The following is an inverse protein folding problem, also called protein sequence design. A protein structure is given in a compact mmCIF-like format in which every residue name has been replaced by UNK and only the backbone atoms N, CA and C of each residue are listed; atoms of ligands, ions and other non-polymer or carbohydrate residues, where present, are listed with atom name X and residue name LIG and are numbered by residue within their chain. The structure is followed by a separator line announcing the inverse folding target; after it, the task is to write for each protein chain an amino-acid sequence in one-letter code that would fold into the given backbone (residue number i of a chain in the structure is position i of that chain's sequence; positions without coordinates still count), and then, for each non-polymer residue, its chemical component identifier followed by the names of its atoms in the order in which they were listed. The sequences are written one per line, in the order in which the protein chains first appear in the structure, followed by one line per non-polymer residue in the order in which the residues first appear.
data_IF_888963111065
#
_entry.id   IF_888963111065
#
_cell.length_a   1.000
_cell.length_b   1.000
_cell.length_c   1.000
_cell.angle_alpha   90.00
_cell.angle_beta   90.00
_cell.angle_gamma   90.00
#
_symmetry.space_group_name_H-M   'P 1'
#
loop_
_entity.id
_entity.type
_entity.pdbx_description
1 polymer ?
#
# COMPACT_ATOMS: atom_id res chain seq x y z
N UNK A 1 -2.35 19.87 -21.18
CA UNK A 1 -3.43 18.18 -22.47
C UNK A 1 -2.80 19.23 -24.05
N UNK A 2 -2.95 17.79 -24.83
CA UNK A 2 -2.29 18.15 -26.11
C UNK A 2 -1.15 18.23 -26.37
N UNK A 3 0.21 17.56 -25.92
CA UNK A 3 1.24 17.14 -26.47
C UNK A 3 1.86 16.30 -26.41
N UNK A 4 1.50 15.33 -26.17
CA UNK A 4 1.70 13.75 -25.83
C UNK A 4 1.10 12.78 -27.44
N UNK A 5 0.01 13.52 -27.72
CA UNK A 5 -0.53 12.52 -29.33
C UNK A 5 0.72 13.30 -30.33
N UNK A 6 1.07 14.26 -30.51
CA UNK A 6 1.90 14.91 -31.92
C UNK A 6 3.19 14.04 -31.58
N UNK A 7 4.09 13.46 -30.45
CA UNK A 7 5.48 12.71 -30.18
C UNK A 7 5.07 11.16 -31.00
N UNK A 8 3.70 10.68 -30.32
CA UNK A 8 3.65 8.88 -30.58
C UNK A 8 3.00 8.95 -32.15
N UNK A 9 2.62 9.86 -32.51
CA UNK A 9 2.15 9.96 -34.01
C UNK A 9 3.53 10.14 -35.21
N UNK A 10 5.05 10.77 -34.69
CA UNK A 10 5.96 10.77 -35.73
C UNK A 10 6.88 9.53 -34.85
N UNK A 11 6.78 8.64 -33.81
CA UNK A 11 7.81 7.29 -33.83
C UNK A 11 6.83 6.32 -34.34
N UNK A 12 5.81 6.18 -34.85
CA UNK A 12 5.42 4.90 -35.48
C UNK A 12 5.85 4.77 -36.83
N UNK A 13 6.44 6.08 -37.26
CA UNK A 13 7.07 5.80 -38.63
C UNK A 13 8.21 4.98 -38.76
N UNK A 14 9.19 5.10 -37.52
CA UNK A 14 10.86 4.63 -37.70
C UNK A 14 10.87 3.15 -37.10
N UNK A 15 9.40 2.44 -36.63
CA UNK A 15 9.72 1.27 -36.20
C UNK A 15 10.13 0.22 -37.19
N UNK A 16 11.15 -1.12 -36.88
CA UNK A 16 11.44 -1.89 -37.83
C UNK A 16 11.40 -2.97 -37.03
N UNK A 17 10.60 -4.31 -37.34
CA UNK A 17 10.39 -5.70 -36.32
C UNK A 17 11.79 -5.97 -36.61
N UNK A 18 12.20 -7.08 -35.20
CA UNK A 18 13.36 -7.72 -34.96
C UNK A 18 13.77 -8.46 -36.18
N UNK A 19 12.69 -9.19 -36.86
CA UNK A 19 12.80 -9.98 -37.45
C UNK A 19 13.52 -9.43 -38.96
N UNK A 20 13.13 -8.49 -39.25
CA UNK A 20 13.76 -7.43 -40.29
C UNK A 20 15.23 -6.74 -39.84
N UNK A 21 15.67 -7.11 -38.86
CA UNK A 21 16.74 -6.14 -38.30
C UNK A 21 17.92 -6.81 -38.71
N UNK A 22 19.02 -5.95 -39.39
CA UNK A 22 20.07 -6.82 -40.28
C UNK A 22 21.44 -7.92 -38.86
N UNK A 23 21.15 -7.02 -37.51
CA UNK A 23 21.67 -7.15 -36.32
C UNK A 23 21.37 -8.10 -35.74
N UNK A 24 19.92 -8.96 -36.03
CA UNK A 24 18.95 -9.92 -35.32
C UNK A 24 18.68 -11.36 -36.32
N UNK A 25 19.46 -11.39 -37.67
CA UNK A 25 19.38 -12.14 -38.91
C UNK A 25 20.03 -13.80 -38.15
N UNK A 26 21.24 -13.67 -37.28
CA UNK A 26 21.38 -14.74 -36.61
C UNK A 26 21.08 -15.69 -35.30
N UNK A 27 19.53 -14.88 -34.33
CA UNK A 27 18.39 -15.38 -33.97
C UNK A 27 17.54 -15.89 -34.32
N UNK A 28 17.52 -17.06 -34.20
CA UNK A 28 15.72 -17.85 -34.61
C UNK A 28 15.18 -17.40 -33.62
N UNK A 29 14.07 -16.85 -34.12
CA UNK A 29 12.81 -16.36 -33.06
C UNK A 29 11.96 -17.48 -32.33
N UNK A 30 11.81 -17.82 -31.00
CA UNK A 30 10.76 -18.44 -30.56
C UNK A 30 9.83 -18.11 -30.33
N UNK A 31 8.45 -19.01 -30.73
CA UNK A 31 7.17 -18.81 -30.81
C UNK A 31 6.86 -19.00 -29.07
N UNK A 32 6.08 -18.40 -28.76
CA UNK A 32 4.95 -18.90 -27.81
C UNK A 32 4.64 -20.00 -28.17
N UNK A 33 4.67 -21.22 -26.72
CA UNK A 33 3.81 -22.47 -27.13
C UNK A 33 3.07 -22.61 -26.33
N UNK A 34 1.59 -21.81 -26.49
CA UNK A 34 0.04 -22.15 -25.96
C UNK A 34 -0.41 -23.23 -25.89
N UNK A 35 -0.04 -24.50 -26.72
CA UNK A 35 -0.44 -26.13 -26.83
C UNK A 35 -1.15 -25.85 -28.34
N UNK A 36 -2.31 -26.88 -28.35
CA UNK A 36 -3.20 -26.96 -29.72
C UNK A 36 -4.43 -26.82 -29.18
N UNK A 37 -4.96 -26.54 -28.15
CA UNK A 37 -6.42 -26.19 -27.30
C UNK A 37 -5.80 -25.23 -26.74
N UNK A 38 -5.82 -23.53 -27.30
CA UNK A 38 -5.30 -22.60 -26.22
C UNK A 38 -6.46 -21.85 -25.57
N UNK A 39 -6.44 -21.64 -24.07
CA UNK A 39 -7.37 -20.99 -23.37
C UNK A 39 -6.65 -19.69 -22.74
N UNK A 40 -7.50 -18.56 -22.68
CA UNK A 40 -7.38 -17.47 -22.39
C UNK A 40 -6.04 -17.15 -23.52
N UNK A 41 -6.07 -16.91 -24.62
CA UNK A 41 -5.21 -16.78 -25.64
C UNK A 41 -5.26 -14.98 -26.21
N UNK A 42 -4.02 -14.61 -26.32
CA UNK A 42 -4.36 -13.01 -26.53
C UNK A 42 -4.16 -12.80 -27.56
N UNK A 43 -4.74 -12.23 -28.29
CA UNK A 43 -5.00 -11.59 -29.60
C UNK A 43 -3.64 -10.37 -30.27
N UNK A 44 -2.43 -10.57 -29.33
CA UNK A 44 -1.03 -9.89 -30.23
C UNK A 44 -1.24 -9.30 -31.36
N UNK A 45 -0.69 -8.07 -31.38
CA UNK A 45 -0.24 -7.27 -32.23
C UNK A 45 0.98 -8.09 -32.75
N UNK A 46 1.70 -7.93 -34.32
CA UNK A 46 2.71 -8.42 -35.03
C UNK A 46 4.33 -7.79 -33.95
N UNK A 47 4.02 -6.66 -33.62
CA UNK A 47 5.16 -5.99 -33.18
C UNK A 47 5.47 -6.41 -31.45
N UNK A 48 4.35 -7.29 -30.54
CA UNK A 48 4.21 -7.95 -29.60
C UNK A 48 4.71 -9.11 -29.86
N UNK A 49 4.41 -10.18 -31.05
CA UNK A 49 4.75 -11.46 -31.03
C UNK A 49 6.10 -11.68 -31.49
N UNK A 50 6.63 -10.60 -32.30
CA UNK A 50 8.06 -10.13 -32.74
C UNK A 50 8.93 -10.11 -31.77
N UNK A 51 8.56 -8.87 -30.87
CA UNK A 51 9.63 -8.49 -30.00
C UNK A 51 9.78 -10.18 -29.09
N UNK A 52 8.23 -10.86 -28.40
CA UNK A 52 8.64 -12.01 -27.88
C UNK A 52 9.05 -12.70 -27.98
N UNK A 53 8.97 -13.00 -28.75
CA UNK A 53 9.59 -14.35 -30.08
C UNK A 53 11.32 -14.18 -29.96
N UNK A 54 11.63 -13.09 -30.11
CA UNK A 54 12.99 -12.69 -30.03
C UNK A 54 13.41 -12.51 -28.48
N UNK A 55 12.69 -12.43 -28.03
CA UNK A 55 12.91 -12.37 -26.10
C UNK A 55 12.96 -14.06 -25.32
N UNK A 56 12.13 -14.87 -26.67
CA UNK A 56 12.05 -16.11 -25.60
C UNK A 56 13.70 -16.84 -26.27
N UNK A 57 13.84 -16.38 -27.53
CA UNK A 57 15.18 -16.75 -28.39
C UNK A 57 16.13 -16.81 -27.64
N UNK A 58 16.44 -15.11 -27.26
CA UNK A 58 17.83 -15.07 -26.09
C UNK A 58 17.53 -15.05 -24.84
N UNK A 59 16.39 -15.48 -24.06
CA UNK A 59 16.24 -15.90 -22.99
C UNK A 59 16.42 -17.83 -22.92
N UNK A 60 16.15 -18.43 -23.73
CA UNK A 60 16.95 -19.84 -24.32
C UNK A 60 18.38 -19.96 -24.12
N UNK A 61 18.71 -19.25 -25.33
CA UNK A 61 20.13 -19.02 -25.47
C UNK A 61 21.13 -18.70 -24.43
N UNK A 62 20.58 -18.13 -23.66
CA UNK A 62 21.14 -17.47 -22.14
C UNK A 62 22.09 -15.76 -22.55
N UNK A 63 22.15 -15.45 -23.82
CA UNK A 63 22.65 -14.51 -24.50
C UNK A 63 22.66 -12.94 -23.78
N UNK A 64 23.45 -12.96 -22.99
CA UNK A 64 23.63 -11.38 -22.11
C UNK A 64 24.97 -10.68 -23.12
N UNK A 65 23.87 -9.77 -24.01
CA UNK A 65 24.37 -9.06 -24.98
C UNK A 65 24.08 -7.71 -24.82
N UNK A 66 24.55 -6.26 -25.67
CA UNK A 66 24.09 -4.77 -25.69
C UNK A 66 22.31 -5.00 -26.29
N UNK A 67 22.62 -5.89 -27.50
CA UNK A 67 21.34 -5.81 -27.81
C UNK A 67 20.43 -6.83 -27.14
N UNK A 68 20.27 -7.80 -26.69
CA UNK A 68 19.48 -8.51 -25.39
C UNK A 68 19.54 -7.08 -24.19
N UNK A 69 20.03 -6.56 -23.94
CA UNK A 69 20.08 -5.54 -23.07
C UNK A 69 18.80 -4.67 -23.77
N UNK A 70 18.98 -3.95 -25.29
CA UNK A 70 18.27 -3.15 -25.85
C UNK A 70 16.90 -3.84 -25.88
N UNK A 71 16.74 -5.26 -26.46
CA UNK A 71 15.23 -5.90 -26.82
C UNK A 71 14.57 -5.98 -25.41
N UNK A 72 14.93 -6.34 -24.13
CA UNK A 72 14.38 -5.81 -22.66
C UNK A 72 13.88 -4.65 -22.40
N UNK A 73 13.64 -3.73 -23.38
CA UNK A 73 13.35 -1.72 -22.58
C UNK A 73 12.26 -2.14 -23.73
N UNK A 74 12.57 -2.18 -25.18
CA UNK A 74 10.75 -3.16 -25.98
C UNK A 74 10.38 -3.61 -25.95
N UNK A 75 10.62 -4.93 -24.99
CA UNK A 75 9.33 -5.96 -24.15
C UNK A 75 8.81 -5.66 -22.74
N UNK A 76 9.52 -4.24 -22.28
CA UNK A 76 9.14 -3.77 -21.00
C UNK A 76 8.38 -2.68 -21.38
N UNK A 77 8.90 -1.82 -22.95
CA UNK A 77 7.76 -0.74 -23.23
C UNK A 77 6.00 -1.30 -23.34
N UNK A 78 6.26 -2.71 -24.61
CA UNK A 78 4.84 -3.35 -23.99
C UNK A 78 4.51 -4.10 -23.42
N UNK A 79 5.54 -4.92 -22.30
CA UNK A 79 4.56 -5.23 -20.90
C UNK A 79 5.39 -4.81 -19.57
N UNK A 80 5.22 -4.09 -18.87
CA UNK A 80 6.31 -3.30 -18.10
C UNK A 80 5.56 -4.31 -16.48
N UNK A 81 4.84 -5.32 -16.75
CA UNK A 81 4.57 -6.10 -15.84
C UNK A 81 4.94 -7.67 -15.84
N UNK A 82 5.86 -7.61 -17.09
CA UNK A 82 6.92 -8.88 -17.26
C UNK A 82 8.07 -9.08 -16.18
N UNK A 83 7.59 -10.11 -15.06
CA UNK A 83 8.65 -10.31 -13.95
C UNK A 83 10.02 -10.83 -14.66
N UNK A 84 9.83 -11.72 -15.82
CA UNK A 84 10.83 -12.85 -16.47
C UNK A 84 12.22 -11.87 -16.98
N UNK A 85 11.32 -10.28 -18.07
CA UNK A 85 12.20 -9.86 -18.14
C UNK A 85 12.70 -8.74 -17.70
N UNK A 86 11.94 -8.46 -16.49
CA UNK A 86 12.80 -7.70 -15.17
C UNK A 86 13.60 -8.62 -14.76
N UNK A 87 14.01 -9.54 -14.46
CA UNK A 87 14.91 -10.32 -13.82
C UNK A 87 16.11 -10.84 -15.17
N UNK A 88 15.39 -10.49 -16.31
CA UNK A 88 16.82 -11.15 -16.99
C UNK A 88 17.24 -9.86 -17.28
N UNK A 89 16.83 -8.96 -17.31
CA UNK A 89 17.31 -7.34 -17.68
C UNK A 89 18.05 -7.58 -16.64
N UNK A 90 18.06 -7.72 -15.11
CA UNK A 90 19.21 -7.40 -13.99
C UNK A 90 20.45 -8.46 -14.21
N UNK A 91 20.30 -9.42 -14.78
CA UNK A 91 21.61 -10.49 -15.13
C UNK A 91 22.12 -9.84 -16.05
N UNK A 92 21.65 -9.29 -17.25
CA UNK A 92 22.49 -8.63 -18.09
C UNK A 92 22.82 -7.24 -17.83
N UNK A 93 22.39 -6.65 -17.09
CA UNK A 93 23.22 -5.48 -16.33
C UNK A 93 24.52 -5.85 -15.35
N UNK A 94 24.14 -7.01 -14.97
CA UNK A 94 25.05 -7.56 -13.87
C UNK A 94 26.35 -8.28 -15.19
N UNK A 95 26.27 -8.72 -15.68
CA UNK A 95 27.15 -9.46 -16.67
C UNK A 95 27.57 -8.48 -17.92
N UNK A 96 27.26 -7.39 -18.18
CA UNK A 96 27.93 -6.30 -19.14
C UNK A 96 28.58 -5.40 -18.11
N UNK A 97 28.47 -5.29 -17.03
CA UNK A 97 29.10 -4.12 -15.81
C UNK A 97 28.55 -2.55 -15.84
N UNK A 98 27.09 -2.47 -16.17
CA UNK A 98 26.14 -1.74 -16.94
C UNK A 98 26.41 -0.44 -16.13
N UNK A 99 26.22 1.07 -16.42
CA UNK A 99 26.22 2.29 -15.32
C UNK A 99 25.04 1.94 -14.73
N UNK A 100 24.92 1.87 -13.69
CA UNK A 100 23.50 1.80 -12.79
C UNK A 100 22.75 2.75 -12.86
N UNK A 101 23.59 4.05 -12.88
CA UNK A 101 22.89 5.42 -12.79
C UNK A 101 22.14 5.82 -13.51
N UNK A 102 22.04 5.19 -15.25
CA UNK A 102 21.44 5.21 -16.19
C UNK A 102 20.46 4.11 -16.29
N UNK A 103 20.66 3.15 -15.62
CA UNK A 103 19.38 2.55 -15.10
C UNK A 103 18.39 2.96 -14.06
N UNK A 104 18.64 3.65 -13.18
CA UNK A 104 17.91 4.59 -12.48
C UNK A 104 17.44 5.63 -13.17
N UNK A 105 17.89 6.20 -13.78
CA UNK A 105 17.39 7.04 -14.83
C UNK A 105 16.01 6.76 -15.90
N UNK A 106 16.36 5.27 -16.61
CA UNK A 106 15.78 4.89 -17.47
C UNK A 106 14.01 3.94 -16.47
N UNK A 107 14.71 3.93 -15.32
CA UNK A 107 13.39 3.41 -14.74
C UNK A 107 12.91 4.23 -13.77
N UNK A 108 13.41 5.34 -13.37
CA UNK A 108 12.09 6.79 -13.40
C UNK A 108 11.56 7.51 -14.58
N UNK A 109 11.78 7.18 -15.81
CA UNK A 109 11.05 7.54 -16.74
C UNK A 109 9.89 6.19 -16.87
N UNK A 110 10.22 5.17 -17.01
CA UNK A 110 9.13 4.26 -16.85
C UNK A 110 8.05 4.01 -15.67
N UNK A 111 8.33 4.27 -14.05
CA UNK A 111 7.59 4.95 -13.03
C UNK A 111 6.74 6.14 -13.46
N UNK A 112 7.11 6.76 -13.69
CA UNK A 112 6.18 7.92 -14.35
C UNK A 112 4.75 7.37 -15.08
N UNK A 113 4.85 6.79 -16.13
CA UNK A 113 3.98 6.39 -17.13
C UNK A 113 3.30 4.47 -16.46
N UNK A 114 4.12 4.38 -15.62
CA UNK A 114 3.69 3.18 -14.70
C UNK A 114 3.89 3.00 -13.18
N UNK A 115 3.30 4.03 -12.44
CA UNK A 115 3.58 4.11 -11.21
C UNK A 115 2.85 3.65 -10.10
N UNK A 116 2.04 2.50 -10.64
CA UNK A 116 1.22 1.30 -9.79
C UNK A 116 1.69 -0.49 -10.36
N UNK A 117 3.24 -0.19 -10.93
CA UNK A 117 3.51 -1.27 -11.28
C UNK A 117 4.60 -1.83 -9.88
N UNK A 118 4.47 -3.10 -9.58
CA UNK A 118 5.39 -3.99 -8.61
C UNK A 118 6.61 -4.19 -9.23
N UNK A 119 7.03 -4.82 -10.80
CA UNK A 119 7.96 -4.92 -10.53
C UNK A 119 8.85 -3.55 -11.00
N UNK A 120 8.53 -2.48 -11.86
CA UNK A 120 9.10 -1.37 -11.93
C UNK A 120 9.86 -0.89 -10.11
N UNK A 121 8.91 -0.72 -9.81
CA UNK A 121 9.35 -0.60 -7.96
C UNK A 121 10.21 -1.14 -7.21
N UNK A 122 10.44 -2.56 -7.61
CA UNK A 122 11.19 -3.69 -7.00
C UNK A 122 12.36 -3.28 -7.93
N UNK A 123 12.59 -3.33 -9.24
CA UNK A 123 13.60 -3.01 -9.88
C UNK A 123 14.22 -1.62 -9.65
N UNK A 124 13.73 -0.65 -9.42
CA UNK A 124 14.50 0.44 -8.88
C UNK A 124 15.19 -0.08 -7.36
N UNK A 125 14.24 -0.88 -6.91
CA UNK A 125 14.65 -0.87 -4.90
C UNK A 125 16.16 -2.09 -5.25
N UNK A 126 16.23 -3.14 -6.38
CA UNK A 126 16.84 -3.78 -6.73
C UNK A 126 18.03 -2.91 -7.02
N UNK A 127 18.17 -1.66 -7.61
CA UNK A 127 19.28 -1.02 -8.41
C UNK A 127 19.74 -0.39 -7.51
N UNK A 128 18.84 0.83 -6.40
CA UNK A 128 19.30 1.29 -5.58
C UNK A 128 20.14 0.60 -4.33
N UNK A 129 20.07 -0.85 -3.70
CA UNK A 129 20.65 -1.69 -2.98
C UNK A 129 21.79 -1.85 -3.45
N UNK A 130 21.81 -2.34 -4.75
CA UNK A 130 23.63 -2.39 -5.81
C UNK A 130 24.18 -1.03 -5.49
N UNK A 131 23.72 -0.04 -5.88
CA UNK A 131 24.96 1.40 -6.03
C UNK A 131 24.75 1.61 -3.90
N UNK A 132 24.25 1.25 -3.37
CA UNK A 132 23.88 2.24 -1.80
C UNK A 132 24.07 3.29 -1.79
N UNK A 133 23.00 4.15 -2.79
CA UNK A 133 23.10 5.57 -2.91
C UNK A 133 21.46 5.93 -2.56
N UNK A 134 20.96 6.32 -1.74
CA UNK A 134 19.51 6.52 -1.23
C UNK A 134 19.11 7.92 -2.24
N UNK A 135 20.11 9.14 -2.02
CA UNK A 135 20.26 10.46 -2.34
C UNK A 135 19.09 10.78 -2.55
N UNK A 136 18.15 10.31 -4.15
CA UNK A 136 17.36 10.50 -4.79
C UNK A 136 15.98 10.20 -4.26
N UNK A 137 16.04 8.98 -3.34
CA UNK A 137 14.67 8.57 -3.46
C UNK A 137 13.75 9.13 -2.55
N UNK A 138 14.41 9.88 -1.63
CA UNK A 138 13.17 10.83 -0.90
C UNK A 138 12.12 11.98 -1.77
N UNK A 139 13.08 12.30 -3.25
CA UNK A 139 12.73 12.80 -3.94
C UNK A 139 11.55 12.44 -5.01
N UNK A 140 12.31 11.17 -5.40
CA UNK A 140 11.53 10.64 -6.34
C UNK A 140 10.39 9.97 -6.14
N UNK A 141 10.09 9.45 -4.59
CA UNK A 141 9.14 9.06 -3.57
C UNK A 141 7.97 10.27 -3.51
N UNK A 142 8.51 11.26 -3.04
CA UNK A 142 7.50 12.67 -3.21
C UNK A 142 6.97 12.65 -4.32
N UNK A 143 7.88 13.30 -5.26
CA UNK A 143 7.19 13.59 -7.13
C UNK A 143 6.07 12.47 -7.23
N UNK A 144 6.28 11.16 -7.08
CA UNK A 144 5.24 9.96 -7.22
C UNK A 144 4.04 10.63 -6.43
N UNK A 145 4.37 10.72 -4.91
CA UNK A 145 3.15 11.06 -3.64
C UNK A 145 2.17 12.35 -4.27
N UNK A 146 3.22 13.20 -4.76
CA UNK A 146 2.79 14.57 -5.04
C UNK A 146 1.10 14.23 -6.23
N UNK A 147 1.51 13.28 -7.00
CA UNK A 147 0.50 13.26 -8.47
C UNK A 147 -0.61 11.77 -8.11
N UNK A 148 -0.01 10.72 -6.29
CA UNK A 148 -0.90 10.45 -6.22
C UNK A 148 -0.52 9.73 -4.83
N UNK A 149 -1.18 10.92 -3.67
CA UNK A 149 -0.77 10.38 -2.35
C UNK A 149 -1.29 9.48 -1.67
N UNK A 150 -1.65 8.52 -1.85
CA UNK A 150 -2.08 6.72 -2.00
C UNK A 150 -1.20 5.87 -2.69
N UNK A 151 -0.33 6.23 -3.44
CA UNK A 151 0.15 5.12 -4.08
C UNK A 151 0.74 4.26 -2.93
N UNK A 152 0.43 3.28 -2.92
CA UNK A 152 1.21 2.33 -1.92
C UNK A 152 2.60 1.88 -2.35
N UNK A 153 2.85 1.79 -3.48
CA UNK A 153 4.22 1.61 -3.47
C UNK A 153 5.10 2.36 -3.42
N UNK A 154 4.80 3.34 -3.84
CA UNK A 154 5.80 4.83 -3.42
C UNK A 154 5.67 5.09 -2.02
N UNK A 155 4.97 4.62 -1.21
CA UNK A 155 5.25 4.38 0.31
C UNK A 155 5.90 3.60 1.13
N UNK A 156 5.36 2.36 0.40
CA UNK A 156 6.53 1.11 0.47
C UNK A 156 7.91 1.21 0.52
N UNK A 157 7.80 1.77 -0.79
CA UNK A 157 9.44 1.96 -0.93
C UNK A 157 10.15 3.19 -0.31
N UNK A 158 9.50 4.18 0.08
CA UNK A 158 9.90 5.71 0.98
C UNK A 158 10.31 4.90 2.57
N UNK A 159 9.41 3.75 3.01
CA UNK A 159 9.86 3.51 4.24
C UNK A 159 10.69 2.21 3.95
N UNK A 160 11.20 1.73 3.20
CA UNK A 160 12.21 0.47 2.88
C UNK A 160 13.18 1.53 2.65
N UNK A 161 13.13 2.90 1.85
CA UNK A 161 14.56 3.74 2.26
C UNK A 161 14.83 4.13 3.43
N UNK A 162 14.18 4.34 4.19
CA UNK A 162 14.21 4.97 5.49
C UNK A 162 14.77 4.13 6.56
N UNK A 163 14.19 3.51 6.59
CA UNK A 163 15.15 2.04 7.12
C UNK A 163 16.27 1.53 6.61
N UNK A 164 16.49 1.21 5.14
CA UNK A 164 17.89 0.47 4.75
C UNK A 164 18.83 1.75 5.16
N UNK A 165 18.71 2.85 5.17
CA UNK A 165 19.95 3.69 4.80
C UNK A 165 19.74 5.22 5.99
N UNK A 166 18.63 4.57 7.05
CA UNK A 166 18.29 5.59 8.62
C UNK A 166 18.19 6.49 8.06
N UNK A 167 17.24 7.15 7.11
CA UNK A 167 17.41 8.54 6.29
C UNK A 167 15.93 9.58 7.54
N UNK A 168 15.83 9.20 8.85
CA UNK A 168 14.72 9.62 9.33
C UNK A 168 14.53 11.23 9.69
N UNK A 169 15.55 11.84 9.84
CA UNK A 169 15.60 13.12 10.24
C UNK A 169 14.72 14.16 9.94
N UNK A 170 14.56 14.35 8.77
CA UNK A 170 13.45 15.36 7.94
C UNK A 170 12.06 14.57 8.19
N UNK A 171 11.81 13.27 8.32
CA UNK A 171 10.38 12.59 7.72
C UNK A 171 9.34 13.30 8.51
N UNK A 172 9.39 13.65 10.17
CA UNK A 172 8.05 13.80 10.43
C UNK A 172 7.87 15.54 9.58
N UNK A 173 9.18 16.12 9.34
CA UNK A 173 8.63 17.53 8.77
C UNK A 173 7.98 17.32 7.29
N UNK A 174 7.53 16.54 6.58
CA UNK A 174 7.56 16.32 5.30
C UNK A 174 6.11 15.28 5.81
N UNK A 175 5.84 14.78 6.70
CA UNK A 175 4.76 14.48 7.37
C UNK A 175 3.64 15.55 7.76
N UNK A 176 4.24 16.08 8.53
CA UNK A 176 3.68 17.74 8.80
C UNK A 176 2.91 18.55 7.82
N UNK A 177 3.68 18.71 6.54
CA UNK A 177 3.64 19.04 5.33
C UNK A 177 2.57 18.71 4.35
N UNK A 178 2.16 17.07 4.84
CA UNK A 178 1.60 16.14 3.94
C UNK A 178 -0.01 16.42 4.94
N UNK A 179 0.36 16.59 6.30
CA UNK A 179 -1.15 16.61 7.28
C UNK A 179 -2.12 18.02 7.06
N UNK A 180 -0.87 19.05 6.63
CA UNK A 180 -1.02 20.65 6.14
C UNK A 180 -1.48 21.15 5.07
N UNK A 181 -1.61 20.11 4.19
CA UNK A 181 -2.32 19.90 2.77
C UNK A 181 -3.51 19.06 2.91
N UNK A 182 -3.51 18.16 3.66
CA UNK A 182 -4.82 17.31 3.70
C UNK A 182 -4.56 16.11 4.95
N UNK A 183 -5.65 16.80 6.21
CA UNK A 183 -5.38 16.22 7.48
C UNK A 183 -6.25 15.09 7.34
N UNK A 184 -7.10 14.35 6.43
CA UNK A 184 -7.83 13.15 6.21
C UNK A 184 -6.69 11.98 5.74
N UNK A 185 -5.53 12.99 4.77
CA UNK A 185 -4.54 11.73 4.55
C UNK A 185 -4.19 10.67 5.66
N UNK A 186 -4.75 9.25 5.31
CA UNK A 186 -4.85 8.21 6.14
C UNK A 186 -2.79 8.01 5.73
N UNK A 187 -2.38 7.99 4.95
CA UNK A 187 -1.56 7.21 4.23
C UNK A 187 -0.42 7.88 5.25
N UNK A 188 -0.58 9.44 5.21
CA UNK A 188 -0.01 10.53 6.07
C UNK A 188 0.44 10.16 7.47
N UNK A 189 -0.73 9.93 7.97
CA UNK A 189 -1.30 9.60 9.55
C UNK A 189 -0.34 8.15 9.81
N UNK A 190 -0.40 7.02 8.96
CA UNK A 190 0.14 5.84 8.92
C UNK A 190 1.33 5.83 8.59
N UNK A 191 2.51 7.06 7.99
CA UNK A 191 3.35 7.04 7.88
C UNK A 191 4.14 8.07 9.32
N UNK A 192 2.92 9.36 10.06
CA UNK A 192 3.69 9.32 11.06
C UNK A 192 3.85 8.28 11.91
N UNK A 193 3.21 7.52 12.40
CA UNK A 193 3.31 6.56 13.10
C UNK A 193 4.70 5.62 13.28
N UNK A 194 4.85 5.78 11.99
CA UNK A 194 5.97 4.66 10.92
C UNK A 194 7.38 5.41 11.35
N UNK A 195 7.30 6.97 11.59
CA UNK A 195 8.00 7.79 11.75
C UNK A 195 8.63 7.40 13.15
N UNK A 196 7.33 7.80 14.13
CA UNK A 196 7.71 8.14 15.60
C UNK A 196 8.60 6.79 16.46
N UNK A 197 8.20 5.25 15.57
CA UNK A 197 8.66 4.97 16.73
C UNK A 197 10.49 4.59 16.43
N UNK A 198 11.16 4.89 15.64
CA UNK A 198 12.40 4.49 14.84
C UNK A 198 13.45 5.93 15.89
N UNK A 199 12.33 6.91 15.61
CA UNK A 199 13.21 8.53 16.11
C UNK A 199 12.92 8.87 17.63
N UNK A 200 11.89 8.70 18.05
CA UNK A 200 11.03 9.36 19.42
C UNK A 200 9.70 8.88 19.77
N UNK A 201 9.24 8.40 20.35
CA UNK A 201 7.78 8.21 21.32
C UNK A 201 7.18 9.56 21.62
N UNK A 202 6.99 10.35 20.42
CA UNK A 202 6.32 11.61 20.80
C UNK A 202 5.14 12.01 20.45
N UNK A 203 4.33 10.60 20.31
CA UNK A 203 3.37 10.67 19.85
C UNK A 203 2.08 10.21 21.18
N UNK A 204 0.93 10.95 21.65
CA UNK A 204 0.48 10.38 22.56
C UNK A 204 -0.33 9.30 23.04
N UNK A 205 -0.09 8.17 21.80
CA UNK A 205 -0.58 6.89 21.24
C UNK A 205 0.52 6.01 21.90
N UNK A 206 1.69 6.87 22.30
CA UNK A 206 2.78 5.68 23.23
C UNK A 206 2.92 6.07 24.65
N UNK A 207 2.05 6.77 25.07
CA UNK A 207 1.65 6.88 26.79
C UNK A 207 1.41 5.18 27.39
N UNK A 208 2.45 5.54 28.63
CA UNK A 208 2.56 4.05 29.20
C UNK A 208 1.24 3.93 29.62
N UNK A 209 0.11 3.95 29.91
CA UNK A 209 -1.01 3.93 29.88
C UNK A 209 -2.12 3.39 28.37
N UNK A 210 -1.88 4.16 27.63
CA UNK A 210 -2.55 4.26 26.48
C UNK A 210 -3.38 5.69 26.34
N UNK A 211 -3.74 5.48 25.31
CA UNK A 211 -4.90 6.84 25.23
C UNK A 211 -5.87 6.89 25.57
N UNK A 212 -6.83 5.96 25.83
CA UNK A 212 -8.32 5.39 26.79
C UNK A 212 -7.85 5.60 28.63
N UNK A 213 -6.76 5.84 28.70
CA UNK A 213 -6.20 6.08 30.31
C UNK A 213 -5.36 7.10 30.67
N UNK A 214 -5.42 7.92 29.72
CA UNK A 214 -5.19 9.96 29.69
C UNK A 214 -6.10 9.96 30.17
N UNK A 215 -6.24 10.88 31.52
CA UNK A 215 -6.49 12.00 32.01
C UNK A 215 -7.29 13.24 31.46
N UNK A 216 -5.90 13.56 30.88
CA UNK A 216 -6.51 14.63 29.41
C UNK A 216 -7.45 14.50 28.07
N UNK A 217 -6.62 12.79 27.60
CA UNK A 217 -7.63 12.83 26.80
C UNK A 217 -9.35 12.40 27.41
N UNK A 218 -9.54 11.85 28.48
CA UNK A 218 -10.88 11.70 28.55
C UNK A 218 -11.52 12.67 29.34
N UNK A 219 -11.04 13.48 30.03
CA UNK A 219 -11.15 14.92 30.36
C UNK A 219 -12.08 15.72 28.68
N UNK A 220 -10.85 15.98 28.27
CA UNK A 220 -11.59 16.62 26.62
C UNK A 220 -13.01 15.67 26.18
N UNK A 221 -12.87 14.14 25.64
CA UNK A 221 -14.14 13.60 25.58
C UNK A 221 -15.14 13.59 26.05
N UNK A 222 -14.76 13.85 27.31
CA UNK A 222 -16.56 14.17 28.42
C UNK A 222 -16.85 15.47 28.13
N UNK A 223 -15.63 16.57 28.05
CA UNK A 223 -16.19 18.12 27.74
C UNK A 223 -17.20 18.33 26.12
N UNK A 224 -16.49 17.23 25.38
CA UNK A 224 -17.11 17.43 24.16
C UNK A 224 -18.16 16.79 23.92
N UNK A 225 -18.91 15.76 25.42
CA UNK A 225 -19.75 14.98 25.23
C UNK A 225 -20.75 15.97 25.96
N UNK A 226 -20.49 16.56 26.81
CA UNK A 226 -21.28 17.25 27.84
C UNK A 226 -21.18 18.67 26.80
N UNK A 227 -20.93 19.11 26.13
CA UNK A 227 -21.37 20.23 25.37
C UNK A 227 -21.87 19.18 24.21
N UNK A 228 -22.76 18.53 23.84
CA UNK A 228 -23.82 17.84 23.09
C UNK A 228 -23.09 17.70 22.02
N UNK A 229 -22.04 17.65 21.63
CA UNK A 229 -21.48 16.79 20.23
C UNK A 229 -21.16 15.04 20.71
N UNK A 230 -22.17 14.55 19.19
CA UNK A 230 -22.27 12.78 18.82
C UNK A 230 -22.04 12.31 18.05
N UNK A 231 -20.47 12.71 17.50
CA UNK A 231 -19.74 12.55 16.68
C UNK A 231 -19.59 10.79 16.68
N UNK A 232 -19.77 9.69 16.00
CA UNK A 232 -19.78 8.32 16.12
C UNK A 232 -18.42 7.99 16.62
N UNK A 233 -17.29 9.01 16.23
CA UNK A 233 -15.87 8.92 16.33
C UNK A 233 -15.80 9.22 17.96
N UNK A 234 -16.50 10.13 18.19
CA UNK A 234 -16.31 10.17 19.96
C UNK A 234 -17.33 9.37 20.88
N UNK A 235 -18.31 9.25 20.42
CA UNK A 235 -19.51 7.78 20.92
C UNK A 235 -18.59 6.73 21.09
N UNK A 236 -17.90 6.25 19.78
CA UNK A 236 -17.04 4.93 19.63
C UNK A 236 -16.01 5.19 20.72
N UNK A 237 -15.02 6.27 20.85
CA UNK A 237 -14.37 6.18 21.86
C UNK A 237 -14.88 6.08 22.90
N UNK A 238 -15.63 6.93 23.48
CA UNK A 238 -16.42 7.28 25.11
C UNK A 238 -16.22 5.44 25.22
N UNK A 239 -17.09 5.01 24.58
CA UNK A 239 -17.37 3.60 24.91
C UNK A 239 -16.02 2.40 24.88
N UNK A 240 -14.96 2.76 24.32
CA UNK A 240 -13.54 1.91 24.47
C UNK A 240 -12.64 2.44 25.74
N UNK A 241 -13.23 3.98 26.50
CA UNK A 241 -12.92 4.04 27.46
C UNK A 241 -13.37 3.43 28.65
N UNK A 242 -15.20 3.33 28.75
CA UNK A 242 -15.65 3.45 29.84
C UNK A 242 -16.14 1.80 29.95
N UNK A 243 -15.88 1.10 28.72
CA UNK A 243 -16.13 -0.54 28.29
C UNK A 243 -14.62 -1.35 28.77
N UNK A 244 -13.73 -0.63 28.89
CA UNK A 244 -12.33 -1.20 29.50
C UNK A 244 -11.48 -1.07 30.69
N UNK A 245 -12.04 -0.76 31.76
CA UNK A 245 -11.90 -0.48 33.11
C UNK A 245 -11.83 -1.47 34.08
N UNK A 246 -10.83 -1.86 34.09
CA UNK A 246 -10.63 -3.20 35.08
C UNK A 246 -10.13 -2.96 36.50
N UNK A 247 -10.79 -3.68 37.40
CA UNK A 247 -11.02 -3.46 38.81
C UNK A 247 -9.95 -3.16 39.47
N UNK A 248 -9.86 -1.84 39.95
CA UNK A 248 -8.93 -1.23 40.87
C UNK A 248 -8.95 -0.16 41.20
N UNK A 249 -9.63 0.89 40.26
CA UNK A 249 -9.86 2.20 39.89
C UNK A 249 -11.36 2.94 40.82
N UNK A 250 -11.30 3.70 41.55
CA UNK A 250 -11.95 4.20 42.41
C UNK A 250 -13.38 4.44 41.77
N UNK A 251 -14.48 3.40 42.05
CA UNK A 251 -15.86 3.88 42.57
C UNK A 251 -16.39 4.27 41.12
N UNK A 252 -16.96 3.11 40.29
CA UNK A 252 -17.90 3.97 39.27
C UNK A 252 -18.75 2.28 38.48
N UNK A 253 -19.65 1.85 38.95
CA UNK A 253 -20.97 1.28 38.76
C UNK A 253 -21.33 2.15 37.46
N UNK A 254 -21.29 3.44 37.39
CA UNK A 254 -21.74 4.63 36.42
C UNK A 254 -21.29 4.35 34.73
N UNK A 255 -19.74 3.54 34.59
CA UNK A 255 -19.04 3.33 33.47
C UNK A 255 -19.73 2.64 32.24
N UNK A 256 -20.01 1.44 33.01
CA UNK A 256 -20.31 0.34 32.19
C UNK A 256 -21.88 1.09 31.69
N UNK A 257 -22.46 1.17 32.66
CA UNK A 257 -24.37 1.75 32.23
C UNK A 257 -24.12 2.91 31.05
N UNK A 258 -23.39 3.79 30.87
CA UNK A 258 -22.97 4.92 30.30
C UNK A 258 -22.43 4.38 28.76
N UNK A 259 -21.53 2.98 29.15
CA UNK A 259 -21.05 2.60 27.45
C UNK A 259 -21.93 1.81 27.10
N UNK A 260 -22.81 1.07 27.37
CA UNK A 260 -24.12 0.63 27.28
C UNK A 260 -25.26 1.48 26.24
N UNK A 261 -25.37 2.81 27.08
CA UNK A 261 -26.24 4.01 26.35
C UNK A 261 -25.58 4.27 25.36
N UNK A 262 -25.01 4.80 24.84
CA UNK A 262 -23.85 5.06 24.50
C UNK A 262 -23.82 3.99 22.93
N UNK A 263 -23.71 2.76 22.98
CA UNK A 263 -23.77 1.32 22.45
C UNK A 263 -25.48 1.79 21.36
N UNK A 264 -26.14 1.67 22.49
CA UNK A 264 -27.75 1.69 22.21
C UNK A 264 -28.05 2.95 20.88
N UNK A 265 -27.47 4.34 21.62
CA UNK A 265 -27.65 5.41 20.74
C UNK A 265 -27.11 5.43 19.41
N UNK A 266 -25.55 4.98 19.72
CA UNK A 266 -24.65 4.83 17.76
C UNK A 266 -25.42 3.74 17.35
N UNK A 267 -25.96 2.36 18.19
CA UNK A 267 -26.88 1.35 16.86
C UNK A 267 -28.03 1.91 16.26
N UNK A 268 -28.78 2.73 16.80
CA UNK A 268 -30.29 3.28 16.60
C UNK A 268 -30.35 4.76 16.20
N UNK A 269 -29.01 5.57 16.07
CA UNK A 269 -29.44 7.26 15.96
C UNK A 269 -27.80 7.50 15.24
N UNK A 270 -26.93 6.82 15.81
CA UNK A 270 -25.77 7.91 15.44
C UNK A 270 -24.66 6.92 14.44
N UNK A 271 -24.43 5.64 14.26
CA UNK A 271 -23.52 4.91 13.74
C UNK A 271 -24.72 3.44 12.86
N UNK A 272 -25.73 3.61 12.48
CA UNK A 272 -26.55 2.76 12.02
C UNK A 272 -26.01 1.54 11.06
N UNK A 273 -25.40 2.10 10.45
CA UNK A 273 -24.54 1.34 9.35
C UNK A 273 -23.52 0.00 10.25
N UNK A 274 -23.30 0.50 11.31
CA UNK A 274 -22.07 -0.83 12.37
C UNK A 274 -23.03 -0.64 13.56
N UNK A 275 -24.30 -1.21 12.77
CA UNK A 275 -25.79 -1.52 14.11
C UNK A 275 -25.26 -2.61 14.69
N UNK A 276 -25.08 -4.04 14.13
CA UNK A 276 -24.60 -5.30 14.45
C UNK A 276 -23.84 -5.06 15.60
N UNK A 277 -22.23 -4.15 14.66
CA UNK A 277 -21.38 -4.52 15.55
C UNK A 277 -21.29 -3.99 17.06
N UNK A 278 -22.34 -2.71 17.50
CA UNK A 278 -22.33 -1.95 18.53
C UNK A 278 -23.34 -3.01 19.42
N UNK A 279 -24.64 -3.61 18.73
CA UNK A 279 -24.99 -4.19 19.60
C UNK A 279 -23.83 -5.79 20.38
N UNK A 280 -23.23 -6.76 19.54
CA UNK A 280 -22.32 -7.05 20.18
C UNK A 280 -21.21 -6.73 20.85
N UNK A 281 -20.55 -5.25 20.63
CA UNK A 281 -20.27 -4.81 21.83
C UNK A 281 -20.79 -4.29 23.24
N UNK A 282 -22.14 -4.30 23.34
CA UNK A 282 -22.93 -4.05 24.44
C UNK A 282 -23.20 -5.46 24.76
N UNK A 283 -23.37 -6.74 24.32
CA UNK A 283 -23.63 -7.84 24.58
C UNK A 283 -22.20 -8.28 25.33
N UNK A 284 -21.13 -7.82 24.97
CA UNK A 284 -19.63 -7.96 25.75
C UNK A 284 -19.51 -7.23 26.92
N UNK A 285 -20.13 -6.17 26.64
CA UNK A 285 -19.63 -4.97 27.81
C UNK A 285 -20.73 -5.69 29.22
N UNK A 286 -22.02 -6.11 28.94
CA UNK A 286 -22.62 -6.45 29.52
C UNK A 286 -22.10 -7.89 30.44
N UNK A 287 -21.69 -8.52 29.73
CA UNK A 287 -21.23 -10.00 30.35
C UNK A 287 -19.99 -10.07 31.24
N UNK A 288 -18.96 -8.46 30.66
CA UNK A 288 -17.87 -8.21 31.44
C UNK A 288 -18.47 -7.38 33.12
N UNK A 289 -19.76 -6.81 33.21
CA UNK A 289 -20.30 -6.22 34.16
C UNK A 289 -20.84 -7.54 35.30
N UNK A 290 -21.53 -8.27 34.43
CA UNK A 290 -21.73 -9.36 35.53
C UNK A 290 -21.04 -10.32 36.08
N UNK A 291 -19.94 -10.87 35.38
CA UNK A 291 -18.66 -11.54 35.59
C UNK A 291 -17.92 -10.66 36.58
N UNK A 292 -18.27 -9.17 36.60
CA UNK A 292 -17.35 -8.33 37.94
C UNK A 292 -18.41 -8.40 39.17
N UNK A 293 -19.52 -8.34 39.22
CA UNK A 293 -20.79 -8.53 39.97
C UNK A 293 -20.57 -9.71 40.55
N UNK A 294 -20.04 -10.91 40.53
CA UNK A 294 -19.98 -12.36 40.99
C UNK A 294 -21.68 -12.95 40.06
N UNK A 295 -22.02 -12.31 39.34
CA UNK A 295 -23.20 -13.32 38.95
C UNK A 295 -22.23 -14.25 37.71
N UNK A 296 -23.07 -15.70 38.00
CA UNK A 296 -22.87 -16.51 36.92
C UNK A 296 -23.94 -15.95 36.31
N UNK A 297 -23.21 -15.93 34.55
CA UNK A 297 -24.45 -15.74 33.56
C UNK A 297 -25.05 -16.87 32.93
N UNK A 298 -26.70 -17.39 33.42
CA UNK A 298 -27.28 -18.32 32.66
C UNK A 298 -28.01 -17.64 31.22
N UNK A 299 -26.71 -17.88 30.39
CA UNK A 299 -26.57 -18.01 29.08
C UNK A 299 -28.09 -17.57 28.23
N UNK A 300 -27.17 -16.70 27.32
CA UNK A 300 -28.59 -16.04 26.83
C UNK A 300 -27.88 -16.38 25.33
N UNK A 301 -29.23 -17.12 24.93
CA UNK A 301 -29.17 -18.08 23.14
C UNK A 301 -28.24 -17.24 22.10
N UNK A 302 -27.36 -17.67 21.43
CA UNK A 302 -26.95 -17.51 20.65
C UNK A 302 -27.88 -17.04 19.34
N UNK A 303 -27.95 -15.42 18.58
CA UNK A 303 -28.08 -15.30 17.62
C UNK A 303 -28.17 -16.45 16.71
N UNK A 304 -29.71 -17.10 16.08
CA UNK A 304 -29.90 -18.70 15.38
C UNK A 304 -29.16 -18.31 13.84
N UNK A 305 -28.35 -19.56 13.60
CA UNK A 305 -27.61 -19.43 12.38
C UNK A 305 -28.25 -18.91 11.35
N UNK A 306 -27.50 -18.13 10.25
CA UNK A 306 -27.95 -17.87 9.07
C UNK A 306 -28.28 -19.46 8.63
N UNK A 307 -29.56 -20.20 8.24
CA UNK A 307 -29.64 -21.15 7.34
C UNK A 307 -29.08 -20.44 5.96
N UNK A 308 -28.66 -20.69 5.16
CA UNK A 308 -28.46 -20.57 3.58
C UNK A 308 -29.28 -21.73 3.26
N UNK A 309 -30.54 -20.95 2.75
CA UNK A 309 -30.90 -21.70 1.93
C UNK A 309 -30.80 -21.25 0.67
N UNK A 310 -30.12 -22.66 -0.10
CA UNK A 310 -29.75 -22.70 -1.83
C UNK A 310 -31.26 -23.09 -2.55
N UNK A 311 -31.32 -22.10 -3.16
CA UNK A 311 -32.50 -22.27 -4.72
C UNK A 311 -31.94 -22.08 -5.75
#
# INVERSE_FOLDING_TARGET
MASSSTEELCEESSWVLYKDREEWKDVTPVPQDDGPNTVVSILYTEKFKDVYDYFRAVLKSNEKSERALELTKDALDLNPANYTVWQYRREILKHLDKDLYEELNYVKQIAEDNPKNYQVWHHRGVIVNWLQEPSQELQVTRMSLNQDAKNYHAWQHRQWVLRKFNLFDNELAYVDTLLEEDIRNNSAWNHRYFCSTPVSPRLLIHHEKGLRRNERVIEFCEELYTSGIRSPYLLGFLVDIYGSMEKGGGDKPHTFQKALEICDALAKEHDTIRREYWNFIACNIAQQMNTSNGEEFLGASRPSELVMETS
#
